data_IF_146373202208
#
_entry.id   IF_146373202208
#
_cell.length_a   1.000
_cell.length_b   1.000
_cell.length_c   1.000
_cell.angle_alpha   90.00
_cell.angle_beta   90.00
_cell.angle_gamma   90.00
#
_symmetry.space_group_name_H-M   'P 1'
#
loop_
_entity.id
_entity.type
_entity.pdbx_description
1 polymer ?
2 water ?
#
# COMPACT_ATOMS: atom_id res chain seq x y z
N UNK A 1 -13.31 -13.92 10.14
CA UNK A 1 -13.61 -12.87 11.17
C UNK A 1 -13.37 -11.48 10.57
N UNK A 2 -14.08 -10.49 11.14
CA UNK A 2 -13.99 -9.09 10.72
C UNK A 2 -14.78 -8.81 9.47
N UNK A 3 -14.57 -7.64 8.85
CA UNK A 3 -15.32 -7.32 7.63
C UNK A 3 -14.96 -8.19 6.42
N UNK A 4 -15.69 -8.05 5.33
CA UNK A 4 -15.32 -8.73 4.08
C UNK A 4 -14.15 -7.92 3.48
N UNK A 5 -13.41 -8.61 2.62
CA UNK A 5 -12.29 -7.99 1.88
C UNK A 5 -12.76 -6.71 1.16
N UNK A 6 -11.80 -5.82 0.92
CA UNK A 6 -12.01 -4.69 0.04
C UNK A 6 -11.61 -5.12 -1.36
N UNK A 7 -12.57 -5.15 -2.29
CA UNK A 7 -12.30 -5.47 -3.69
C UNK A 7 -11.48 -4.33 -4.37
N UNK A 8 -10.39 -4.71 -5.03
CA UNK A 8 -9.47 -3.72 -5.65
C UNK A 8 -9.68 -3.58 -7.14
N UNK A 9 -10.51 -4.42 -7.76
CA UNK A 9 -10.62 -4.30 -9.21
C UNK A 9 -9.29 -4.35 -9.98
N UNK A 10 -9.16 -3.46 -10.97
CA UNK A 10 -8.00 -3.46 -11.88
C UNK A 10 -6.77 -2.91 -11.11
N UNK A 11 -7.05 -2.21 -9.99
CA UNK A 11 -5.96 -1.79 -9.08
C UNK A 11 -5.24 -2.97 -8.42
N UNK A 12 -5.93 -4.11 -8.34
CA UNK A 12 -5.34 -5.21 -7.66
C UNK A 12 -4.30 -5.94 -8.47
N UNK A 13 -4.06 -5.51 -9.73
CA UNK A 13 -3.01 -6.07 -10.58
C UNK A 13 -1.73 -5.25 -10.45
N UNK A 14 -1.82 -4.15 -9.69
CA UNK A 14 -0.59 -3.34 -9.49
C UNK A 14 -0.02 -3.48 -8.09
N UNK A 15 1.33 -3.51 -8.06
CA UNK A 15 2.10 -3.38 -6.81
C UNK A 15 2.33 -1.92 -6.36
N UNK A 16 2.44 -1.08 -7.41
CA UNK A 16 2.44 0.42 -7.17
C UNK A 16 1.56 1.03 -8.26
N UNK A 17 0.61 1.86 -7.86
CA UNK A 17 -0.25 2.59 -8.80
C UNK A 17 -0.35 3.94 -8.14
N UNK A 18 -0.12 5.00 -8.91
CA UNK A 18 -0.35 6.37 -8.43
C UNK A 18 -0.97 7.25 -9.51
N UNK A 19 -1.30 8.47 -9.11
CA UNK A 19 -1.89 9.41 -10.10
C UNK A 19 -0.93 10.45 -10.57
N UNK A 20 0.11 10.71 -9.78
CA UNK A 20 0.95 11.83 -10.10
C UNK A 20 2.45 11.55 -10.09
N UNK A 21 2.82 10.28 -10.30
CA UNK A 21 4.18 9.95 -10.54
C UNK A 21 4.69 8.96 -9.51
N UNK A 22 5.80 8.38 -9.84
CA UNK A 22 6.51 7.47 -8.92
C UNK A 22 7.98 7.88 -8.93
N UNK A 23 8.54 8.20 -7.74
CA UNK A 23 9.94 8.62 -7.69
C UNK A 23 10.77 7.51 -7.03
N UNK A 24 12.06 7.51 -7.29
CA UNK A 24 12.90 6.51 -6.74
C UNK A 24 14.35 6.91 -6.55
N UNK A 25 14.90 6.53 -5.41
CA UNK A 25 16.33 6.61 -5.16
C UNK A 25 16.83 5.18 -5.35
N UNK A 26 17.54 5.00 -6.47
CA UNK A 26 18.03 3.70 -6.99
C UNK A 26 19.06 3.11 -6.02
N UNK A 27 19.10 1.78 -5.90
CA UNK A 27 18.20 0.83 -6.58
C UNK A 27 17.09 0.27 -5.66
N UNK A 28 15.91 0.08 -6.23
CA UNK A 28 14.82 -0.53 -5.56
C UNK A 28 14.52 -1.75 -6.39
N UNK A 29 13.75 -2.67 -5.83
CA UNK A 29 13.25 -3.81 -6.57
C UNK A 29 11.79 -3.90 -6.34
N UNK A 30 11.00 -3.87 -7.40
CA UNK A 30 9.57 -3.96 -7.30
C UNK A 30 9.18 -5.26 -8.02
N UNK A 31 8.69 -6.24 -7.27
CA UNK A 31 8.19 -7.48 -7.93
C UNK A 31 6.69 -7.34 -8.09
N UNK A 32 6.23 -7.05 -9.31
CA UNK A 32 4.85 -6.76 -9.65
C UNK A 32 4.83 -5.68 -10.73
N UNK A 33 3.65 -5.22 -11.09
CA UNK A 33 3.39 -4.22 -12.08
C UNK A 33 3.32 -2.85 -11.41
N UNK A 34 3.77 -1.86 -12.17
CA UNK A 34 3.62 -0.46 -11.70
C UNK A 34 3.01 0.34 -12.82
N UNK A 35 2.37 1.39 -12.39
CA UNK A 35 1.84 2.37 -13.33
C UNK A 35 1.50 3.67 -12.69
N UNK A 36 1.29 4.68 -13.52
CA UNK A 36 0.80 5.96 -13.00
C UNK A 36 -0.14 6.58 -14.05
N UNK A 37 -1.19 7.23 -13.60
CA UNK A 37 -2.22 7.79 -14.50
C UNK A 37 -3.07 8.72 -13.67
N UNK A 38 -3.47 9.89 -14.22
CA UNK A 38 -3.46 10.29 -15.66
C UNK A 38 -2.18 11.04 -16.08
N UNK A 39 -1.25 11.22 -15.15
CA UNK A 39 -0.06 11.95 -15.49
C UNK A 39 0.79 11.21 -16.52
N UNK A 40 1.48 11.99 -17.35
CA UNK A 40 2.41 11.46 -18.35
C UNK A 40 3.41 10.45 -17.75
N UNK A 41 3.74 9.42 -18.52
CA UNK A 41 4.81 8.45 -18.22
C UNK A 41 6.16 9.08 -17.88
N UNK A 42 6.34 10.35 -18.24
CA UNK A 42 7.59 11.03 -17.89
C UNK A 42 7.75 11.15 -16.36
N UNK A 43 6.65 11.08 -15.62
CA UNK A 43 6.61 11.21 -14.13
C UNK A 43 6.84 9.81 -13.49
N UNK A 44 7.00 8.75 -14.29
CA UNK A 44 7.30 7.41 -13.68
C UNK A 44 8.79 7.22 -13.77
N UNK A 45 9.49 7.46 -12.64
CA UNK A 45 10.96 7.57 -12.64
C UNK A 45 11.57 6.35 -12.05
N UNK A 46 11.02 5.17 -12.28
CA UNK A 46 11.80 3.96 -12.01
C UNK A 46 12.47 3.51 -13.30
N UNK A 47 13.57 2.76 -13.11
CA UNK A 47 14.38 2.24 -14.22
C UNK A 47 13.78 0.87 -14.54
N UNK A 48 13.77 0.49 -15.83
CA UNK A 48 13.19 -0.77 -16.23
C UNK A 48 13.83 -1.92 -15.46
N UNK A 49 15.07 -1.79 -15.07
CA UNK A 49 15.73 -2.88 -14.30
C UNK A 49 15.29 -2.99 -12.83
N UNK A 50 14.50 -2.04 -12.38
CA UNK A 50 14.02 -2.12 -11.01
C UNK A 50 12.62 -2.78 -10.91
N UNK A 51 11.96 -3.11 -12.02
CA UNK A 51 10.60 -3.63 -11.99
C UNK A 51 10.64 -5.06 -12.61
N UNK A 52 10.26 -6.10 -11.85
CA UNK A 52 10.12 -7.40 -12.54
C UNK A 52 8.87 -7.66 -13.35
N UNK A 53 7.76 -6.97 -13.10
CA UNK A 53 6.61 -7.02 -13.97
C UNK A 53 6.57 -5.97 -15.06
N UNK A 54 5.36 -5.50 -15.35
CA UNK A 54 5.12 -4.56 -16.44
C UNK A 54 5.08 -3.16 -15.83
N UNK A 55 5.40 -2.19 -16.65
CA UNK A 55 5.33 -0.80 -16.28
C UNK A 55 4.42 -0.15 -17.30
N UNK A 56 3.28 0.41 -16.83
CA UNK A 56 2.32 0.99 -17.68
C UNK A 56 2.30 2.48 -17.60
N UNK A 57 2.22 3.12 -18.76
CA UNK A 57 2.03 4.59 -18.83
C UNK A 57 0.87 5.02 -19.69
N UNK A 58 0.42 6.26 -19.51
CA UNK A 58 -0.63 6.80 -20.32
C UNK A 58 -0.16 7.13 -21.76
N UNK A 59 1.15 7.18 -22.01
CA UNK A 59 1.64 7.72 -23.27
C UNK A 59 2.94 7.04 -23.56
N UNK A 60 3.75 7.58 -24.45
CA UNK A 60 4.94 6.82 -24.78
C UNK A 60 6.16 7.55 -24.18
N UNK A 61 5.91 8.40 -23.18
CA UNK A 61 6.96 9.21 -22.52
C UNK A 61 7.66 8.57 -21.29
N UNK A 62 7.27 7.34 -20.97
CA UNK A 62 7.82 6.63 -19.84
C UNK A 62 9.14 5.95 -20.11
N UNK A 63 9.62 5.17 -19.12
CA UNK A 63 10.94 4.52 -19.17
C UNK A 63 11.08 3.60 -20.37
N UNK A 64 12.24 3.67 -21.00
CA UNK A 64 12.55 2.82 -22.12
C UNK A 64 13.54 1.79 -21.64
N UNK A 65 13.44 0.58 -22.15
CA UNK A 65 12.55 0.23 -23.27
C UNK A 65 11.19 -0.37 -22.88
N UNK A 66 11.04 -0.69 -21.59
CA UNK A 66 10.00 -1.59 -21.08
C UNK A 66 8.60 -0.98 -20.92
N UNK A 67 8.45 0.34 -20.88
CA UNK A 67 7.13 0.81 -20.52
C UNK A 67 6.13 0.56 -21.67
N UNK A 68 4.84 0.45 -21.29
CA UNK A 68 3.77 0.07 -22.22
C UNK A 68 2.70 1.14 -22.22
N UNK A 69 2.48 1.69 -23.40
CA UNK A 69 1.48 2.74 -23.58
C UNK A 69 0.10 2.09 -23.49
N UNK A 70 -0.53 2.20 -22.31
CA UNK A 70 -1.77 1.49 -22.02
C UNK A 70 -2.71 2.35 -21.20
N UNK A 71 -3.17 3.50 -21.76
CA UNK A 71 -3.95 4.50 -21.03
C UNK A 71 -5.28 3.99 -20.56
N UNK A 72 -5.91 3.08 -21.33
CA UNK A 72 -7.23 2.60 -20.86
C UNK A 72 -7.21 1.63 -19.63
N UNK A 73 -6.29 0.67 -19.67
CA UNK A 73 -6.03 -0.23 -18.55
C UNK A 73 -5.76 0.62 -17.31
N UNK A 74 -5.01 1.72 -17.51
CA UNK A 74 -4.66 2.55 -16.35
C UNK A 74 -5.82 3.34 -15.82
N UNK A 75 -6.65 3.82 -16.71
CA UNK A 75 -7.85 4.54 -16.35
C UNK A 75 -8.78 3.66 -15.50
N UNK A 76 -8.94 2.39 -15.90
CA UNK A 76 -9.74 1.43 -15.13
C UNK A 76 -9.09 1.21 -13.76
N UNK A 77 -7.79 0.85 -13.70
CA UNK A 77 -7.07 0.68 -12.42
C UNK A 77 -7.21 1.87 -11.49
N UNK A 78 -6.96 3.08 -12.02
CA UNK A 78 -7.10 4.27 -11.15
C UNK A 78 -8.50 4.46 -10.62
N UNK A 79 -9.48 4.23 -11.50
CA UNK A 79 -10.91 4.22 -11.06
C UNK A 79 -11.20 3.24 -9.95
N UNK A 80 -10.79 1.97 -10.13
CA UNK A 80 -10.99 0.89 -9.11
C UNK A 80 -10.24 1.19 -7.80
N UNK A 81 -9.12 1.91 -7.93
CA UNK A 81 -8.37 2.30 -6.72
C UNK A 81 -9.23 3.29 -5.93
N UNK A 82 -9.89 4.22 -6.63
CA UNK A 82 -10.73 5.17 -5.86
C UNK A 82 -12.00 4.57 -5.26
N UNK A 83 -12.60 3.61 -5.99
CA UNK A 83 -13.68 2.81 -5.49
C UNK A 83 -13.24 2.04 -4.24
N UNK A 84 -12.04 1.39 -4.30
CA UNK A 84 -11.48 0.67 -3.12
C UNK A 84 -11.30 1.53 -1.91
N UNK A 85 -10.74 2.72 -2.14
CA UNK A 85 -10.51 3.62 -1.06
C UNK A 85 -11.86 3.95 -0.40
N UNK A 86 -12.91 4.26 -1.20
CA UNK A 86 -14.14 4.69 -0.59
C UNK A 86 -14.89 3.52 0.08
N UNK A 87 -14.74 2.34 -0.48
CA UNK A 87 -15.31 1.11 0.07
C UNK A 87 -14.72 0.89 1.48
N UNK A 88 -13.40 0.87 1.56
CA UNK A 88 -12.75 0.74 2.86
C UNK A 88 -13.15 1.82 3.88
N UNK A 89 -13.19 3.09 3.48
CA UNK A 89 -13.46 4.19 4.38
C UNK A 89 -14.87 4.03 4.95
N UNK A 90 -15.76 3.33 4.25
CA UNK A 90 -17.20 3.40 4.62
C UNK A 90 -17.67 2.21 5.43
N UNK A 91 -16.77 1.29 5.78
CA UNK A 91 -17.21 0.05 6.41
C UNK A 91 -17.67 0.33 7.80
N UNK A 92 -18.65 -0.48 8.25
CA UNK A 92 -19.25 -0.33 9.58
C UNK A 92 -19.81 -1.68 10.03
N UNK A 93 -19.96 -1.86 11.35
CA UNK A 93 -19.56 -0.85 12.36
C UNK A 93 -18.02 -0.94 12.56
N UNK A 94 -17.42 0.09 13.14
CA UNK A 94 -16.05 -0.05 13.67
C UNK A 94 -16.08 -0.89 14.92
N UNK A 95 -15.16 -1.86 15.00
CA UNK A 95 -14.97 -2.71 16.17
C UNK A 95 -14.19 -2.02 17.28
N UNK A 96 -13.22 -1.16 16.91
CA UNK A 96 -12.45 -0.35 17.86
C UNK A 96 -12.29 1.04 17.31
N UNK A 97 -12.36 2.00 18.20
CA UNK A 97 -12.20 3.36 17.82
C UNK A 97 -11.16 4.00 18.70
N UNK A 98 -10.19 4.69 18.08
CA UNK A 98 -9.18 5.46 18.83
C UNK A 98 -8.26 4.54 19.70
N UNK A 99 -8.06 3.34 19.21
CA UNK A 99 -7.23 2.38 19.90
C UNK A 99 -5.83 2.94 20.11
N UNK A 100 -5.37 2.92 21.35
CA UNK A 100 -4.02 3.43 21.65
C UNK A 100 -3.90 4.92 21.52
N UNK A 101 -5.03 5.62 21.43
CA UNK A 101 -5.06 7.04 20.97
C UNK A 101 -4.16 7.29 19.71
N UNK A 102 -4.13 6.29 18.85
CA UNK A 102 -3.45 6.32 17.54
C UNK A 102 -2.07 5.65 17.55
N UNK A 103 -1.55 5.27 18.70
CA UNK A 103 -0.23 4.51 18.73
C UNK A 103 -0.58 3.02 18.75
N UNK A 104 -0.22 2.26 17.71
CA UNK A 104 -0.58 0.87 17.67
C UNK A 104 0.63 -0.03 17.88
N UNK A 105 1.79 0.59 17.96
CA UNK A 105 2.99 -0.24 18.28
C UNK A 105 2.71 -0.96 19.59
N UNK A 106 3.13 -2.22 19.71
CA UNK A 106 3.01 -2.87 21.03
C UNK A 106 1.65 -3.48 21.27
N UNK A 107 0.87 -3.62 20.20
CA UNK A 107 -0.43 -4.31 20.15
C UNK A 107 -0.50 -5.46 19.16
N UNK A 108 -1.25 -6.50 19.54
CA UNK A 108 -1.67 -7.53 18.62
C UNK A 108 -3.16 -7.18 18.35
N UNK A 109 -3.46 -7.05 17.08
CA UNK A 109 -4.76 -6.61 16.57
C UNK A 109 -5.50 -7.82 16.01
N UNK A 110 -6.68 -8.13 16.56
CA UNK A 110 -7.52 -9.19 16.00
C UNK A 110 -8.30 -8.63 14.78
N UNK A 111 -8.78 -9.50 13.90
CA UNK A 111 -9.50 -9.12 12.66
C UNK A 111 -10.65 -8.18 13.03
N UNK A 112 -10.94 -7.22 12.21
CA UNK A 112 -11.94 -6.23 12.59
C UNK A 112 -11.78 -4.95 11.81
N UNK A 113 -12.72 -4.04 12.04
CA UNK A 113 -12.64 -2.67 11.52
C UNK A 113 -12.17 -1.76 12.62
N UNK A 114 -11.06 -1.02 12.35
CA UNK A 114 -10.48 -0.12 13.32
C UNK A 114 -10.57 1.26 12.74
N UNK A 115 -10.90 2.19 13.57
CA UNK A 115 -11.05 3.56 13.12
C UNK A 115 -10.33 4.53 14.04
N UNK A 116 -9.65 5.51 13.43
CA UNK A 116 -9.01 6.55 14.18
C UNK A 116 -9.37 7.86 13.52
N UNK A 117 -9.66 8.81 14.35
CA UNK A 117 -10.00 10.16 13.87
C UNK A 117 -8.71 11.05 13.89
N UNK A 118 -7.57 10.40 14.05
CA UNK A 118 -6.31 11.04 14.31
C UNK A 118 -5.30 10.43 13.32
N UNK A 119 -4.06 10.87 13.51
CA UNK A 119 -2.91 10.15 12.92
C UNK A 119 -2.77 8.78 13.65
N UNK A 120 -2.02 7.92 12.97
CA UNK A 120 -1.71 6.63 13.55
C UNK A 120 -0.23 6.48 13.37
N UNK A 121 0.38 6.04 14.43
CA UNK A 121 1.83 5.80 14.45
C UNK A 121 2.12 4.37 14.80
N UNK A 122 3.04 3.83 14.07
CA UNK A 122 3.61 2.52 14.45
C UNK A 122 5.05 2.75 15.02
N UNK A 123 5.17 3.03 16.33
CA UNK A 123 6.41 3.51 16.92
C UNK A 123 7.19 2.30 17.44
N UNK A 124 6.56 1.14 17.59
CA UNK A 124 7.28 -0.15 17.93
C UNK A 124 6.54 -1.26 17.17
N UNK A 125 7.02 -2.51 17.13
CA UNK A 125 6.42 -3.45 16.24
C UNK A 125 4.94 -3.71 16.60
N UNK A 126 4.13 -3.97 15.57
CA UNK A 126 2.70 -4.20 15.81
C UNK A 126 2.37 -5.52 15.12
N UNK A 127 1.49 -6.35 15.75
CA UNK A 127 1.15 -7.63 15.21
C UNK A 127 -0.33 -7.71 14.87
N UNK A 128 -0.52 -8.37 13.80
CA UNK A 128 -1.85 -8.77 13.24
C UNK A 128 -1.95 -10.31 13.31
N UNK A 129 -2.90 -10.78 14.16
CA UNK A 129 -3.09 -12.20 14.38
C UNK A 129 -4.50 -12.65 13.95
N UNK A 130 -4.51 -13.57 13.01
CA UNK A 130 -5.74 -14.27 12.61
C UNK A 130 -5.42 -15.29 11.57
N UNK A 131 -6.45 -15.89 10.97
CA UNK A 131 -6.27 -16.92 9.97
C UNK A 131 -6.11 -16.28 8.61
N UNK A 132 -5.80 -17.10 7.60
CA UNK A 132 -5.75 -16.66 6.20
C UNK A 132 -7.04 -16.06 5.61
N UNK A 133 -8.16 -16.13 6.34
CA UNK A 133 -9.43 -15.59 5.81
C UNK A 133 -9.85 -14.32 6.48
N UNK A 134 -9.14 -13.92 7.52
CA UNK A 134 -9.57 -12.84 8.35
C UNK A 134 -9.09 -11.57 7.68
N UNK A 135 -9.79 -10.51 8.02
CA UNK A 135 -9.62 -9.23 7.34
C UNK A 135 -9.54 -8.14 8.39
N UNK A 136 -8.63 -7.16 8.11
CA UNK A 136 -8.51 -5.97 8.90
C UNK A 136 -8.66 -4.77 7.97
N UNK A 137 -9.53 -3.87 8.38
CA UNK A 137 -9.63 -2.62 7.72
C UNK A 137 -9.30 -1.50 8.70
N UNK A 138 -8.25 -0.71 8.33
CA UNK A 138 -7.74 0.33 9.15
C UNK A 138 -8.15 1.69 8.55
N UNK A 139 -9.00 2.39 9.28
CA UNK A 139 -9.63 3.63 8.76
C UNK A 139 -8.98 4.79 9.45
N UNK A 140 -8.04 5.46 8.75
CA UNK A 140 -7.21 6.48 9.37
C UNK A 140 -7.51 7.87 8.75
N UNK A 141 -8.02 8.76 9.58
CA UNK A 141 -8.38 10.07 9.03
C UNK A 141 -7.20 11.08 9.00
N UNK A 142 -6.14 10.76 9.75
CA UNK A 142 -4.91 11.51 9.77
C UNK A 142 -3.86 10.82 8.85
N UNK A 143 -2.57 10.92 9.26
CA UNK A 143 -1.50 10.35 8.47
C UNK A 143 -1.10 9.05 9.15
N UNK A 144 -0.53 8.19 8.36
CA UNK A 144 0.03 6.89 8.86
C UNK A 144 1.57 6.99 8.81
N UNK A 145 2.20 6.90 9.99
CA UNK A 145 3.68 6.97 10.13
C UNK A 145 4.20 5.65 10.73
N UNK A 146 5.19 5.02 10.07
CA UNK A 146 5.88 3.85 10.69
C UNK A 146 7.32 4.33 11.02
N UNK A 147 7.74 4.09 12.25
CA UNK A 147 9.07 4.50 12.71
C UNK A 147 10.18 3.61 12.12
N UNK A 148 11.38 4.22 12.08
CA UNK A 148 12.55 3.51 11.56
C UNK A 148 12.73 2.20 12.32
N UNK A 149 13.06 1.19 11.56
CA UNK A 149 13.43 -0.14 12.10
C UNK A 149 12.27 -0.88 12.71
N UNK A 150 11.03 -0.39 12.48
CA UNK A 150 9.88 -1.11 13.07
C UNK A 150 9.16 -1.97 12.04
N UNK A 151 8.26 -2.84 12.52
CA UNK A 151 7.68 -3.83 11.67
C UNK A 151 6.17 -4.07 11.86
N UNK A 152 5.49 -4.32 10.77
CA UNK A 152 4.15 -4.92 10.88
C UNK A 152 4.40 -6.43 10.79
N UNK A 153 3.95 -7.16 11.82
CA UNK A 153 4.16 -8.61 11.89
C UNK A 153 2.88 -9.36 11.67
N UNK A 154 2.95 -10.42 10.91
CA UNK A 154 1.80 -11.30 10.62
C UNK A 154 1.91 -12.64 11.39
N UNK A 155 0.86 -12.96 12.15
CA UNK A 155 0.80 -14.31 12.78
C UNK A 155 -0.54 -15.01 12.61
N UNK A 156 -0.53 -16.30 12.90
CA UNK A 156 -1.79 -17.09 12.84
C UNK A 156 -2.22 -17.57 11.45
N UNK A 157 -1.57 -17.10 10.39
CA UNK A 157 -2.05 -17.34 9.04
C UNK A 157 -2.49 -16.02 8.37
N UNK A 158 -2.49 -14.93 9.15
CA UNK A 158 -2.83 -13.55 8.62
C UNK A 158 -2.06 -13.33 7.32
N UNK A 159 -2.76 -12.84 6.28
CA UNK A 159 -2.17 -12.47 5.01
C UNK A 159 -2.21 -10.93 4.81
N UNK A 160 -1.10 -10.41 4.32
CA UNK A 160 -0.96 -8.97 3.96
C UNK A 160 -2.01 -8.56 2.95
N UNK A 161 -2.37 -9.44 2.02
CA UNK A 161 -3.44 -9.05 1.04
C UNK A 161 -4.79 -8.79 1.75
N UNK A 162 -4.95 -9.21 3.01
CA UNK A 162 -6.19 -8.98 3.79
C UNK A 162 -6.20 -7.88 4.79
N UNK A 163 -5.16 -7.04 4.77
CA UNK A 163 -5.07 -5.95 5.68
C UNK A 163 -5.13 -4.67 4.80
N UNK A 164 -6.12 -3.82 5.10
CA UNK A 164 -6.40 -2.61 4.23
C UNK A 164 -6.20 -1.40 5.04
N UNK A 165 -5.26 -0.52 4.60
CA UNK A 165 -4.94 0.71 5.30
C UNK A 165 -5.51 1.83 4.46
N UNK A 166 -6.59 2.39 4.97
CA UNK A 166 -7.25 3.54 4.31
C UNK A 166 -6.78 4.81 5.03
N UNK A 167 -5.98 5.62 4.32
CA UNK A 167 -5.28 6.74 4.98
C UNK A 167 -5.69 8.00 4.21
N UNK A 168 -6.38 8.85 4.96
CA UNK A 168 -6.86 10.11 4.36
C UNK A 168 -5.79 11.17 4.22
N UNK A 169 -4.69 11.08 5.03
CA UNK A 169 -3.50 11.93 4.92
C UNK A 169 -2.44 11.32 4.06
N UNK A 170 -1.17 11.39 4.49
CA UNK A 170 -0.13 10.71 3.74
C UNK A 170 0.22 9.43 4.54
N UNK A 171 0.91 8.56 3.87
CA UNK A 171 1.57 7.38 4.55
C UNK A 171 3.10 7.58 4.40
N UNK A 172 3.85 7.51 5.51
CA UNK A 172 5.30 7.69 5.50
C UNK A 172 5.87 6.52 6.34
N UNK A 173 6.70 5.72 5.69
CA UNK A 173 7.37 4.62 6.39
C UNK A 173 8.84 5.00 6.49
N UNK A 174 9.40 4.73 7.66
CA UNK A 174 10.78 5.04 8.02
C UNK A 174 11.77 4.12 7.30
N UNK A 175 13.01 4.15 7.81
CA UNK A 175 14.07 3.38 7.18
C UNK A 175 14.19 1.98 7.78
N UNK A 176 14.61 1.08 6.93
CA UNK A 176 14.93 -0.29 7.36
C UNK A 176 13.77 -0.93 8.15
N UNK A 177 12.54 -0.62 7.71
CA UNK A 177 11.34 -1.13 8.35
C UNK A 177 10.77 -2.21 7.48
N UNK A 178 9.69 -2.81 7.93
CA UNK A 178 8.98 -3.82 7.14
C UNK A 178 7.47 -3.63 7.35
N UNK A 179 6.80 -3.50 6.21
CA UNK A 179 5.40 -3.15 6.23
C UNK A 179 4.60 -4.17 5.43
N UNK A 180 3.36 -4.37 5.89
CA UNK A 180 2.48 -5.37 5.25
C UNK A 180 1.10 -4.75 5.02
N UNK A 181 0.58 -4.97 3.85
CA UNK A 181 -0.80 -4.65 3.59
C UNK A 181 -1.05 -3.77 2.39
N UNK A 182 -2.37 -3.49 2.16
CA UNK A 182 -2.78 -2.74 1.01
C UNK A 182 -2.90 -1.31 1.48
N UNK A 183 -2.09 -0.40 0.94
CA UNK A 183 -2.17 1.03 1.31
C UNK A 183 -2.98 1.77 0.25
N UNK A 184 -4.15 2.17 0.69
CA UNK A 184 -5.10 3.07 -0.10
C UNK A 184 -4.94 4.45 0.47
N UNK A 185 -3.97 5.19 -0.07
CA UNK A 185 -3.66 6.54 0.46
C UNK A 185 -4.36 7.59 -0.38
N UNK A 186 -4.94 8.54 0.28
CA UNK A 186 -5.60 9.65 -0.44
C UNK A 186 -4.58 10.57 -1.06
N UNK A 187 -3.42 10.66 -0.41
CA UNK A 187 -2.39 11.53 -0.99
C UNK A 187 -1.14 10.68 -1.29
N UNK A 188 -0.02 11.02 -0.66
CA UNK A 188 1.25 10.40 -1.05
C UNK A 188 1.60 9.16 -0.21
N UNK A 189 2.43 8.34 -0.78
CA UNK A 189 3.02 7.24 0.02
C UNK A 189 4.51 7.38 -0.11
N UNK A 190 5.22 7.55 1.04
CA UNK A 190 6.64 7.73 1.02
C UNK A 190 7.22 6.53 1.76
N UNK A 191 8.25 5.91 1.13
CA UNK A 191 8.88 4.72 1.75
C UNK A 191 10.40 5.09 1.84
N UNK A 192 10.95 5.13 3.03
CA UNK A 192 12.34 5.55 3.22
C UNK A 192 13.35 4.40 3.10
N UNK A 193 14.61 4.75 3.16
CA UNK A 193 15.71 3.87 2.71
C UNK A 193 15.65 2.46 3.30
N UNK A 194 15.70 1.49 2.38
CA UNK A 194 15.89 0.10 2.82
C UNK A 194 14.68 -0.67 3.27
N UNK A 195 13.54 -0.01 3.39
CA UNK A 195 12.35 -0.67 3.88
C UNK A 195 11.78 -1.69 2.88
N UNK A 196 11.15 -2.72 3.47
CA UNK A 196 10.47 -3.69 2.63
C UNK A 196 8.94 -3.56 2.83
N UNK A 197 8.24 -3.64 1.70
CA UNK A 197 6.81 -3.64 1.81
C UNK A 197 6.30 -4.95 1.11
N UNK A 198 5.46 -5.71 1.80
CA UNK A 198 4.72 -6.78 1.15
C UNK A 198 3.27 -6.35 1.09
N UNK A 199 2.84 -5.97 -0.10
CA UNK A 199 1.65 -5.19 -0.19
C UNK A 199 1.49 -4.51 -1.50
N UNK A 200 0.53 -3.58 -1.50
CA UNK A 200 0.31 -2.77 -2.68
C UNK A 200 0.25 -1.28 -2.21
N UNK A 201 0.93 -0.45 -3.00
CA UNK A 201 0.98 0.99 -2.72
C UNK A 201 0.16 1.71 -3.74
N UNK A 202 -1.06 2.07 -3.31
CA UNK A 202 -2.10 2.63 -4.18
C UNK A 202 -2.39 4.05 -3.72
N UNK A 203 -1.71 5.00 -4.38
CA UNK A 203 -1.80 6.42 -3.96
C UNK A 203 -2.56 7.30 -4.91
N UNK A 204 -3.36 8.15 -4.37
CA UNK A 204 -4.04 9.09 -5.23
C UNK A 204 -3.23 10.32 -5.60
N UNK A 205 -2.06 10.52 -4.99
CA UNK A 205 -1.07 11.43 -5.57
C UNK A 205 0.15 10.60 -6.00
N UNK A 206 1.30 10.78 -5.37
CA UNK A 206 2.53 10.15 -5.80
C UNK A 206 2.98 9.05 -4.81
N UNK A 207 3.83 8.18 -5.34
CA UNK A 207 4.62 7.26 -4.53
C UNK A 207 6.11 7.59 -4.58
N UNK A 208 6.79 7.66 -3.44
CA UNK A 208 8.26 7.92 -3.44
C UNK A 208 8.97 6.72 -2.79
N UNK A 209 9.98 6.15 -3.46
CA UNK A 209 10.70 5.02 -2.91
C UNK A 209 12.14 5.42 -2.72
N UNK A 210 12.78 4.79 -1.72
CA UNK A 210 14.20 5.01 -1.50
C UNK A 210 14.81 3.64 -1.22
N UNK A 211 15.53 3.09 -2.21
CA UNK A 211 16.24 1.79 -2.00
C UNK A 211 15.34 0.69 -1.32
N UNK A 212 14.16 0.44 -1.89
CA UNK A 212 13.22 -0.45 -1.18
C UNK A 212 13.03 -1.76 -1.98
N UNK A 213 12.46 -2.69 -1.24
CA UNK A 213 11.98 -3.93 -1.87
C UNK A 213 10.49 -3.87 -1.67
N UNK A 214 9.77 -3.79 -2.78
CA UNK A 214 8.35 -3.72 -2.75
C UNK A 214 7.81 -4.99 -3.46
N UNK A 215 7.09 -5.82 -2.69
CA UNK A 215 6.58 -7.11 -3.25
C UNK A 215 5.07 -7.18 -3.29
N UNK A 216 4.51 -7.61 -4.44
CA UNK A 216 3.07 -7.92 -4.40
C UNK A 216 2.81 -8.95 -3.28
N UNK A 217 1.66 -8.86 -2.59
CA UNK A 217 1.34 -9.75 -1.45
C UNK A 217 0.87 -11.11 -1.99
N UNK A 218 1.19 -12.16 -1.29
CA UNK A 218 0.89 -13.44 -1.97
C UNK A 218 -0.55 -13.84 -1.70
N UNK A 219 -1.02 -14.72 -2.60
CA UNK A 219 -2.39 -15.23 -2.57
C UNK A 219 -2.61 -16.20 -1.42
N UNK A 220 -1.60 -17.02 -1.12
CA UNK A 220 -1.66 -17.93 0.04
C UNK A 220 -0.25 -18.20 0.58
N UNK A 221 -0.19 -18.79 1.78
CA UNK A 221 1.00 -18.81 2.68
C UNK A 221 2.42 -18.88 2.07
N UNK A 222 3.02 -17.70 1.86
CA UNK A 222 4.36 -17.52 1.20
C UNK A 222 5.14 -16.22 1.59
N UNK A 223 6.03 -15.81 0.68
CA UNK A 223 6.87 -14.57 0.75
C UNK A 223 7.42 -14.06 2.12
N UNK A 224 7.12 -14.75 3.21
CA UNK A 224 7.67 -14.37 4.53
C UNK A 224 8.91 -15.21 4.86
#
# INVERSE_FOLDING_TARGET
AGPYAVELGEAGTFTILSKSGITDVYPSTVTGNVGTSPITGAALLLNCDEVTGAMYTVDSAGPLPCSINSPYLLELAVSDMGIAYNDAAGRVPADHTELGTGEIGGLTLEPGVYKWSSDVNISTDVTFNGTMDDVWIMQISGNLNQANAKRVTLTGGALAKNIFWQVAGYTALGTYASFEGIVLSKTLISVNTGTTVNGRLLAQTAVTLQKNTINAPTEQYEEAPL
#
